data_IF_934448394009
#
_entry.id   IF_934448394009
#
_cell.length_a   1.000
_cell.length_b   1.000
_cell.length_c   1.000
_cell.angle_alpha   90.00
_cell.angle_beta   90.00
_cell.angle_gamma   90.00
#
_symmetry.space_group_name_H-M   'P 1'
#
loop_
_entity.id
_entity.type
_entity.pdbx_description
1 polymer ?
#
# COMPACT_ATOMS: atom_id res chain seq x y z
N UNK A 1 -12.18 -10.38 -7.90
CA UNK A 1 -11.46 -9.28 -8.42
C UNK A 1 -10.27 -9.73 -7.86
N UNK A 2 -8.76 -9.84 -8.26
CA UNK A 2 -7.45 -9.84 -7.63
C UNK A 2 -7.30 -8.08 -7.17
N UNK A 3 -7.19 -7.78 -6.24
CA UNK A 3 -6.37 -6.40 -6.30
C UNK A 3 -5.28 -6.06 -6.59
N UNK A 4 -4.38 -7.01 -6.83
CA UNK A 4 -3.27 -7.08 -7.35
C UNK A 4 -3.24 -6.08 -8.86
N UNK A 5 -3.60 -7.23 -9.51
CA UNK A 5 -4.60 -6.95 -11.02
C UNK A 5 -4.83 -5.81 -11.71
N UNK A 6 -5.55 -5.18 -10.46
CA UNK A 6 -6.45 -3.79 -10.33
C UNK A 6 -5.53 -3.07 -10.48
N UNK A 7 -4.03 -2.94 -9.48
CA UNK A 7 -3.14 -1.63 -9.67
C UNK A 7 -2.72 -1.80 -10.40
N UNK A 8 -2.02 -3.23 -10.73
CA UNK A 8 -1.25 -2.98 -11.74
C UNK A 8 -1.97 -2.47 -13.26
N UNK A 9 -2.68 -2.80 -13.79
CA UNK A 9 -3.99 -2.22 -14.72
C UNK A 9 -4.13 -1.11 -15.02
N UNK A 10 -3.92 -0.37 -13.39
CA UNK A 10 -4.33 1.57 -13.45
C UNK A 10 -3.05 2.01 -13.52
N UNK A 11 -1.79 1.47 -13.22
CA UNK A 11 -0.28 2.09 -12.71
C UNK A 11 -0.05 1.61 -14.01
N UNK A 12 -0.30 0.81 -15.05
CA UNK A 12 0.38 0.45 -16.44
C UNK A 12 -0.32 1.30 -17.62
N UNK A 13 -1.75 2.02 -17.16
CA UNK A 13 -2.59 3.34 -17.97
C UNK A 13 -1.71 4.58 -18.39
N UNK A 14 -2.10 5.09 -19.55
CA UNK A 14 -1.13 6.80 -19.17
C UNK A 14 -2.23 7.33 -18.16
N UNK A 15 -3.00 7.32 -17.37
CA UNK A 15 -3.50 7.59 -15.98
C UNK A 15 -3.24 7.30 -15.00
N UNK A 16 -2.07 6.58 -14.96
CA UNK A 16 -0.61 6.51 -13.80
C UNK A 16 0.07 7.86 -13.07
N UNK A 17 -0.06 8.84 -14.20
CA UNK A 17 0.49 10.31 -13.50
C UNK A 17 -1.00 11.27 -13.07
N UNK A 18 -1.60 11.00 -12.98
CA UNK A 18 -3.06 11.44 -12.31
C UNK A 18 -3.54 10.85 -10.90
N UNK A 19 -2.64 9.71 -10.79
CA UNK A 19 -3.18 8.85 -9.46
C UNK A 19 -1.98 9.74 -8.74
N UNK A 20 -3.19 10.53 -7.47
CA UNK A 20 -2.50 11.41 -6.45
C UNK A 20 -2.96 10.46 -5.20
N UNK A 21 -3.68 9.72 -5.31
CA UNK A 21 -4.07 8.67 -4.09
C UNK A 21 -5.19 7.56 -4.01
N UNK A 22 -4.62 6.33 -3.80
CA UNK A 22 -5.60 5.12 -3.78
C UNK A 22 -5.74 4.66 -1.79
N UNK A 23 -7.39 4.40 -2.28
CA UNK A 23 -8.03 3.99 -1.57
C UNK A 23 -8.29 2.59 -1.35
N UNK A 24 -7.64 1.26 -0.24
CA UNK A 24 -7.85 0.51 -0.41
C UNK A 24 -8.59 0.12 0.45
N UNK A 25 -10.49 0.08 0.61
CA UNK A 25 -10.87 -0.21 1.70
C UNK A 25 -11.49 -1.92 1.42
N UNK A 26 -10.31 -2.91 1.17
CA UNK A 26 -10.82 -3.95 1.75
C UNK A 26 -10.06 -4.66 2.90
N UNK A 27 -10.43 -4.45 4.45
CA UNK A 27 -10.09 -4.54 5.48
C UNK A 27 -9.02 -5.88 5.70
N UNK A 28 -9.89 -6.85 5.19
CA UNK A 28 -9.35 -8.32 5.17
C UNK A 28 -7.88 -8.53 4.01
N UNK A 29 -7.85 -8.36 2.82
CA UNK A 29 -7.10 -8.18 2.12
C UNK A 29 -5.91 -7.66 1.56
N UNK A 30 -6.36 -6.00 1.79
CA UNK A 30 -5.45 -4.95 1.71
C UNK A 30 -4.24 -5.02 1.59
N UNK A 31 -3.31 -5.09 2.77
CA UNK A 31 -2.33 -5.11 3.13
C UNK A 31 -1.49 -5.95 2.24
N UNK A 32 -2.02 -7.39 2.02
CA UNK A 32 -1.70 -7.97 1.15
C UNK A 32 -1.40 -7.98 -0.66
N UNK A 33 -2.08 -6.75 -0.37
CA UNK A 33 -2.06 -6.58 -2.19
C UNK A 33 -0.99 -5.30 -2.06
N UNK A 34 -0.28 -4.92 -1.26
CA UNK A 34 0.74 -3.93 -1.11
C UNK A 34 1.89 -3.93 -2.08
N UNK A 35 2.11 -5.67 -2.00
CA UNK A 35 3.40 -6.06 -2.91
C UNK A 35 3.03 -5.30 -4.12
N UNK A 36 1.95 -5.40 -4.57
CA UNK A 36 1.53 -4.95 -6.44
C UNK A 36 2.10 -3.21 -6.36
N UNK A 37 2.17 -2.52 -5.60
CA UNK A 37 3.03 -1.88 -6.01
C UNK A 37 4.33 -1.45 -6.49
N UNK A 38 5.06 -2.62 -5.89
CA UNK A 38 6.94 -2.80 -6.09
C UNK A 38 6.89 -2.52 -7.36
N UNK A 39 7.37 -1.73 -8.34
CA UNK A 39 7.93 -1.61 -9.63
C UNK A 39 6.68 -1.33 -10.27
N UNK A 40 5.74 -0.80 -9.87
CA UNK A 40 4.63 0.05 -10.63
C UNK A 40 5.24 1.39 -11.66
N UNK A 41 6.06 1.92 -11.32
CA UNK A 41 6.78 3.25 -11.94
C UNK A 41 7.94 2.94 -12.38
N UNK A 42 8.17 1.07 -12.77
CA UNK A 42 9.70 1.17 -12.69
C UNK A 42 10.02 1.42 -14.17
N UNK A 43 9.28 1.22 -15.36
CA UNK A 43 9.47 1.62 -16.81
C UNK A 43 9.56 3.18 -17.07
N UNK A 44 9.36 4.06 -15.93
CA UNK A 44 8.89 5.09 -16.66
C UNK A 44 9.87 6.15 -16.03
N UNK A 45 10.26 7.16 -17.05
CA UNK A 45 11.83 8.18 -17.20
C UNK A 45 12.18 8.36 -15.43
N UNK A 46 13.23 8.27 -15.22
CA UNK A 46 13.15 8.70 -13.65
C UNK A 46 13.61 10.62 -13.50
N UNK A 47 13.39 10.78 -14.55
CA UNK A 47 13.41 12.57 -14.48
C UNK A 47 12.21 13.43 -14.53
N UNK A 48 11.23 12.83 -14.56
CA UNK A 48 9.56 13.98 -14.22
C UNK A 48 9.41 13.53 -12.73
N UNK A 49 9.14 14.69 -12.78
CA UNK A 49 8.83 14.84 -11.19
C UNK A 49 7.05 14.24 -11.31
N UNK A 50 7.30 12.73 -10.39
CA UNK A 50 6.38 12.17 -10.27
C UNK A 50 5.49 12.30 -9.07
N UNK A 51 4.51 12.95 -8.83
CA UNK A 51 3.95 13.07 -6.94
C UNK A 51 3.63 11.30 -6.62
N UNK A 52 4.21 10.94 -5.87
CA UNK A 52 3.78 9.66 -5.90
C UNK A 52 2.47 9.62 -4.83
N UNK A 53 1.71 8.27 -5.11
CA UNK A 53 0.32 8.62 -4.71
C UNK A 53 0.47 8.70 -3.43
N UNK A 54 -0.33 9.38 -2.18
CA UNK A 54 -0.99 8.75 -0.85
C UNK A 54 -1.46 7.34 -0.70
N UNK A 55 -1.30 6.12 -0.49
CA UNK A 55 -1.41 4.91 -0.12
C UNK A 55 -2.37 4.85 1.20
N UNK A 56 -3.69 4.99 0.91
CA UNK A 56 -4.70 4.62 2.10
C UNK A 56 -5.20 3.13 2.41
N UNK A 57 -4.62 2.60 3.09
CA UNK A 57 -4.77 1.34 3.55
C UNK A 57 -5.90 0.81 4.83
N UNK A 58 -6.56 0.12 4.45
CA UNK A 58 -7.78 -0.56 5.60
C UNK A 58 -7.09 -1.65 6.05
N UNK A 59 -7.05 -1.98 7.56
CA UNK A 59 -7.11 -3.56 8.13
C UNK A 59 -7.77 -3.75 9.39
N UNK A 60 -7.85 -4.67 9.27
CA UNK A 60 -7.77 -5.34 10.67
C UNK A 60 -6.87 -6.29 12.05
N UNK A 61 -6.74 -5.62 12.71
CA UNK A 61 -5.98 -6.38 13.60
C UNK A 61 -6.83 -6.70 15.23
N UNK A 62 -6.06 -8.00 15.82
CA UNK A 62 -6.36 -8.50 16.52
C UNK A 62 -5.46 -8.24 17.97
N UNK A 63 -3.94 -7.67 17.56
CA UNK A 63 -2.93 -7.73 18.31
C UNK A 63 -3.67 -6.73 19.68
N UNK A 64 -2.22 -6.99 20.53
CA UNK A 64 -2.53 -6.06 21.68
C UNK A 64 -1.82 -4.55 21.17
N UNK A 65 -1.34 -4.58 20.32
CA UNK A 65 -0.31 -3.21 19.68
C UNK A 65 -1.20 -3.19 18.02
N UNK A 66 -2.75 -3.06 17.78
CA UNK A 66 -3.06 -3.32 16.42
C UNK A 66 -2.11 -2.28 15.61
N UNK A 67 -1.30 -1.03 15.97
CA UNK A 67 -1.01 0.15 15.06
C UNK A 67 0.41 -0.63 14.86
N UNK A 68 1.14 -1.28 15.92
CA UNK A 68 2.29 -2.04 15.31
C UNK A 68 1.89 -3.07 14.87
N UNK A 69 1.32 -4.04 15.12
CA UNK A 69 1.26 -5.04 14.07
C UNK A 69 0.45 -4.90 12.64
N UNK A 70 -0.06 -4.05 12.30
CA UNK A 70 -0.44 -3.36 11.28
C UNK A 70 0.70 -2.91 10.28
N UNK A 71 1.37 -1.95 10.91
CA UNK A 71 2.42 -1.14 10.68
C UNK A 71 3.60 -2.11 10.12
N UNK A 72 4.49 -3.59 10.40
CA UNK A 72 4.97 -4.82 10.39
C UNK A 72 4.56 -5.22 8.74
N UNK A 73 2.94 -5.76 9.32
CA UNK A 73 2.93 -6.19 7.70
C UNK A 73 2.63 -5.32 6.38
N UNK A 74 2.51 -4.44 6.42
CA UNK A 74 2.56 -3.09 5.64
C UNK A 74 4.09 -3.01 5.38
N UNK A 75 5.28 -2.83 6.27
CA UNK A 75 6.41 -3.27 5.84
C UNK A 75 6.78 -4.43 5.06
N UNK A 76 6.37 -5.77 5.14
CA UNK A 76 6.45 -6.88 4.97
C UNK A 76 6.17 -6.51 3.26
N UNK A 77 5.08 -6.41 3.31
CA UNK A 77 4.56 -6.57 2.01
C UNK A 77 5.36 -5.96 0.96
N UNK A 78 5.61 -4.27 1.12
CA UNK A 78 6.40 -3.52 0.46
C UNK A 78 7.55 -3.52 0.28
N UNK A 79 8.45 -4.57 1.36
CA UNK A 79 9.06 -5.00 1.56
C UNK A 79 10.40 -3.98 1.55
N UNK A 80 9.88 -2.94 2.35
CA UNK A 80 10.29 -1.83 2.95
C UNK A 80 10.24 -1.49 4.05
N UNK A 81 11.43 -0.73 4.74
CA UNK A 81 11.29 -0.85 6.67
C UNK A 81 11.02 0.85 6.69
N UNK A 82 11.60 1.34 5.80
CA UNK A 82 11.63 2.84 5.97
C UNK A 82 10.26 3.70 5.23
N UNK A 83 9.21 3.20 5.64
CA UNK A 83 7.92 3.67 5.48
C UNK A 83 7.36 4.43 6.38
N UNK A 84 7.38 5.97 6.75
CA UNK A 84 6.17 6.74 7.38
C UNK A 84 4.79 6.77 7.02
N UNK A 85 4.15 6.03 8.32
CA UNK A 85 2.77 5.66 7.81
C UNK A 85 2.19 6.61 9.17
N UNK A 86 1.15 6.86 8.89
CA UNK A 86 0.33 7.84 9.47
C UNK A 86 -0.84 6.27 10.14
N UNK A 87 -0.95 6.15 11.35
CA UNK A 87 -1.93 5.39 11.81
C UNK A 87 -3.08 6.05 12.74
N UNK A 88 -4.45 5.19 11.66
CA UNK A 88 -5.91 5.72 12.73
C UNK A 88 -6.47 4.74 12.65
N UNK A 89 -7.47 4.21 14.18
CA UNK A 89 -8.09 3.27 14.84
C UNK A 89 -9.42 4.48 14.70
N UNK A 90 -10.23 3.33 13.94
CA UNK A 90 -11.25 3.69 12.86
C UNK A 90 -12.41 3.20 13.91
N UNK A 91 -12.72 1.86 14.25
CA UNK A 91 -13.19 1.76 15.10
C UNK A 91 -13.21 0.04 15.53
N UNK A 92 -13.85 -0.22 16.63
CA UNK A 92 -13.93 -1.98 17.08
C UNK A 92 -14.67 -2.11 16.05
N UNK A 93 -14.42 -3.70 15.10
CA UNK A 93 -15.60 -4.43 14.42
C UNK A 93 -16.07 -6.17 15.55
N UNK A 94 -15.51 -6.16 16.47
CA UNK A 94 -15.58 -7.44 16.85
C UNK A 94 -14.44 -6.98 18.53
N UNK A 95 -15.15 -7.71 19.64
CA UNK A 95 -14.24 -7.73 20.56
C UNK A 95 -13.12 -7.72 20.74
N UNK A 96 -11.85 -6.46 21.15
CA UNK A 96 -10.31 -6.99 20.64
C UNK A 96 -9.97 -6.65 19.20
N UNK A 97 -11.40 -6.45 18.35
CA UNK A 97 -10.48 -6.68 17.23
C UNK A 97 -10.88 -4.97 16.00
N UNK A 98 -9.75 -4.15 15.83
CA UNK A 98 -9.44 -3.27 15.73
C UNK A 98 -9.36 -3.14 14.20
N UNK A 99 -10.34 -1.92 13.59
CA UNK A 99 -10.24 -1.84 11.70
C UNK A 99 -9.26 -0.43 12.14
N UNK A 100 -8.19 -0.29 11.47
CA UNK A 100 -7.42 0.64 11.38
C UNK A 100 -7.04 0.95 9.61
N UNK A 101 -6.55 2.46 10.00
CA UNK A 101 -6.72 3.05 8.61
C UNK A 101 -5.06 3.72 8.51
N UNK A 102 -4.35 3.32 7.61
CA UNK A 102 -2.73 3.61 7.42
C UNK A 102 -2.65 4.38 6.17
N UNK A 103 -2.27 5.68 6.56
CA UNK A 103 -1.64 6.22 5.45
C UNK A 103 0.01 7.07 5.49
N UNK A 104 0.68 6.78 4.33
CA UNK A 104 1.59 6.80 3.93
C UNK A 104 1.53 7.46 2.10
N UNK A 105 2.69 8.01 1.78
CA UNK A 105 3.20 7.95 0.47
C UNK A 105 3.88 7.31 -0.26
N UNK A 106 3.55 6.50 -1.51
CA UNK A 106 4.14 5.46 -1.81
C UNK A 106 5.98 5.87 -1.95
N UNK A 107 6.77 4.94 -1.30
CA UNK A 107 8.33 5.15 -1.19
C UNK A 107 8.94 5.32 -2.59
N UNK A 108 9.85 6.05 -3.12
CA UNK A 108 10.38 5.93 -4.20
C UNK A 108 11.24 4.57 -4.51
N UNK A 109 11.99 3.80 -3.37
CA UNK A 109 12.06 2.92 -3.25
C UNK A 109 11.41 1.23 -3.72
N UNK A 110 10.13 1.53 -3.13
CA UNK A 110 9.23 1.08 -3.97
C UNK A 110 8.64 0.80 -5.02
N UNK A 111 8.12 2.06 -5.19
CA UNK A 111 7.26 2.61 -6.90
C UNK A 111 8.45 1.67 -8.09
N UNK A 112 9.55 2.00 -7.77
CA UNK A 112 11.10 1.83 -8.80
C UNK A 112 11.97 0.44 -8.52
N UNK A 113 10.86 -0.14 -7.71
CA UNK A 113 11.94 -1.41 -7.40
C UNK A 113 11.61 -2.73 -8.59
N UNK A 114 12.45 -3.58 -8.26
CA UNK A 114 12.54 -4.60 -8.84
C UNK A 114 10.48 -5.48 -8.01
N UNK A 115 9.68 -5.89 -9.19
CA UNK A 115 8.84 -6.33 -9.18
C UNK A 115 9.03 -7.89 -8.02
N UNK A 116 7.75 -8.40 -7.44
CA UNK A 116 8.26 -9.44 -6.81
C UNK A 116 7.48 -10.51 -7.48
N UNK A 117 6.96 -10.57 -8.97
CA UNK A 117 6.45 -11.46 -10.06
C UNK A 117 7.74 -11.72 -11.15
N UNK A 118 8.52 -11.25 -10.79
CA UNK A 118 9.23 -11.58 -11.88
C UNK A 118 10.80 -12.95 -11.29
N UNK A 119 10.32 -14.04 -11.30
CA UNK A 119 11.08 -14.68 -10.71
C UNK A 119 11.16 -16.30 -11.70
#
# INVERSE_FOLDING_TARGET
>A
MDGRRFIIAMFSSERAHSITQVVMNLPNDAAEFLDAFRGVLRERPRDEEFSLPTIHVYGFSKAQDPEFDFHERIRIALSEVAVDVEMRRVRLVAPGKWMLCASFVLPKSVAFAKPVLEA
#
